data_IF_730410708584
#
_entry.id   IF_730410708584
#
_cell.length_a   1.000
_cell.length_b   1.000
_cell.length_c   1.000
_cell.angle_alpha   90.00
_cell.angle_beta   90.00
_cell.angle_gamma   90.00
#
_symmetry.space_group_name_H-M   'P 1'
#
loop_
_entity.id
_entity.type
_entity.pdbx_description
1 polymer ?
#
# COMPACT_ATOMS: atom_id res chain seq x y z
N UNK A 1 -9.44 -6.87 9.96
CA UNK A 1 -10.43 -6.93 9.14
C UNK A 1 -10.75 -5.68 8.21
N UNK A 2 -10.36 -4.90 7.35
CA UNK A 2 -11.11 -3.91 6.79
C UNK A 2 -12.05 -4.04 5.53
N UNK A 3 -12.69 -4.55 5.56
CA UNK A 3 -14.00 -5.18 4.67
C UNK A 3 -14.61 -3.77 4.30
N UNK A 4 -14.94 -3.88 2.99
CA UNK A 4 -15.23 -2.41 2.42
C UNK A 4 -16.69 -3.06 1.66
N UNK A 5 -17.48 -3.15 2.32
CA UNK A 5 -19.26 -3.55 1.51
C UNK A 5 -19.53 -2.54 0.64
N UNK A 6 -18.94 -1.38 0.28
CA UNK A 6 -19.86 -0.08 -0.75
C UNK A 6 -18.45 0.15 -1.74
N UNK A 7 -19.36 0.29 -3.03
CA UNK A 7 -18.80 0.43 -4.51
C UNK A 7 -18.52 2.12 -3.73
N UNK A 8 -16.98 2.71 -4.42
CA UNK A 8 -17.02 3.74 -4.34
C UNK A 8 -17.23 5.38 -5.13
N UNK A 9 -17.46 4.53 -6.46
CA UNK A 9 -18.55 4.85 -7.21
C UNK A 9 -19.96 4.34 -7.22
N UNK A 10 -20.75 5.55 -7.60
CA UNK A 10 -22.46 4.87 -7.42
C UNK A 10 -22.66 5.53 -9.05
N UNK A 11 -23.50 5.21 -9.96
CA UNK A 11 -23.18 5.82 -10.83
C UNK A 11 -25.26 7.16 -10.73
N UNK A 12 -24.59 8.08 -11.27
CA UNK A 12 -25.57 9.08 -10.82
C UNK A 12 -25.62 9.63 -9.42
N UNK A 13 -25.03 9.10 -8.30
CA UNK A 13 -24.68 9.51 -6.98
C UNK A 13 -23.77 10.39 -6.16
N UNK A 14 -23.47 11.05 -5.53
CA UNK A 14 -22.20 12.39 -5.15
C UNK A 14 -20.91 10.91 -5.14
N UNK A 15 -20.01 12.21 -5.71
CA UNK A 15 -18.89 11.97 -5.13
C UNK A 15 -18.33 11.22 -3.67
N UNK A 16 -17.62 10.07 -3.72
CA UNK A 16 -18.01 9.78 -2.16
C UNK A 16 -16.04 9.25 -1.38
N UNK A 17 -15.40 10.89 -0.66
CA UNK A 17 -14.44 10.40 -0.47
C UNK A 17 -14.49 9.89 0.94
N UNK A 18 -13.29 9.00 1.10
CA UNK A 18 -13.28 8.25 2.58
C UNK A 18 -12.12 8.48 3.26
N UNK A 19 -12.31 9.25 4.14
CA UNK A 19 -10.99 9.19 5.12
C UNK A 19 -10.80 8.56 6.40
N UNK A 20 -9.49 7.56 6.07
CA UNK A 20 -9.26 6.43 7.58
C UNK A 20 -8.54 7.28 8.89
N UNK A 21 -8.62 7.03 9.76
CA UNK A 21 -7.87 7.21 10.67
C UNK A 21 -7.71 6.19 11.49
N UNK A 22 -5.73 6.02 11.85
CA UNK A 22 -5.85 5.21 12.73
C UNK A 22 -5.64 5.79 14.18
N UNK A 23 -6.53 4.14 14.69
CA UNK A 23 -6.58 4.43 16.28
C UNK A 23 -5.50 4.35 16.99
N UNK A 24 -3.81 3.74 16.32
CA UNK A 24 -3.26 3.37 17.09
C UNK A 24 -2.86 1.95 17.54
N UNK A 25 -4.05 1.31 17.31
CA UNK A 25 -4.36 -0.16 17.89
C UNK A 25 -4.05 -1.08 16.86
N UNK A 26 -2.73 -1.98 16.44
CA UNK A 26 -2.02 -3.22 15.93
C UNK A 26 -2.30 -4.15 16.34
N UNK A 27 -2.84 -4.91 15.32
CA UNK A 27 -3.06 -6.59 16.11
C UNK A 27 -2.19 -7.67 15.57
N UNK A 28 -1.18 -6.71 14.40
CA UNK A 28 0.12 -7.66 13.93
C UNK A 28 1.38 -6.48 13.83
N UNK A 29 2.49 -6.55 13.79
CA UNK A 29 3.56 -6.10 13.65
C UNK A 29 3.54 -4.96 12.16
N UNK A 30 3.21 -5.95 11.57
CA UNK A 30 3.12 -4.85 10.28
C UNK A 30 1.55 -5.07 9.24
N UNK A 31 1.20 -4.22 8.67
CA UNK A 31 -0.15 -4.22 8.17
C UNK A 31 -0.41 -3.67 6.68
N UNK A 32 -0.20 -3.75 5.59
CA UNK A 32 -0.24 -3.24 5.05
C UNK A 32 -1.39 -3.15 3.78
N UNK A 33 -1.82 -2.48 3.64
CA UNK A 33 -3.05 -1.91 2.95
C UNK A 33 -3.51 -0.93 1.71
N UNK A 34 -3.36 -1.14 0.39
CA UNK A 34 -3.18 -1.06 -1.11
C UNK A 34 -4.88 -0.58 -1.62
N UNK A 35 -5.57 0.53 -1.76
CA UNK A 35 -6.31 1.11 -2.46
C UNK A 35 -6.09 1.44 -3.25
N UNK A 36 -7.20 1.66 -4.02
CA UNK A 36 -7.35 2.44 -5.42
C UNK A 36 -7.41 4.20 -5.12
N UNK A 37 -6.66 4.93 -5.61
CA UNK A 37 -6.50 6.13 -5.80
C UNK A 37 -7.39 7.11 -5.55
N UNK A 38 -9.19 6.43 -5.38
CA UNK A 38 -10.46 7.47 -5.54
C UNK A 38 -10.53 7.71 -6.79
N UNK A 39 -10.27 7.01 -7.83
CA UNK A 39 -10.61 7.23 -9.14
C UNK A 39 -9.32 7.94 -10.08
N UNK A 40 -8.19 8.64 -9.01
CA UNK A 40 -7.29 9.82 -9.73
C UNK A 40 -6.25 8.45 -10.25
N UNK A 41 -6.35 7.34 -10.57
CA UNK A 41 -5.48 6.63 -11.75
C UNK A 41 -4.04 6.03 -10.82
N UNK A 42 -4.36 6.22 -9.50
CA UNK A 42 -3.24 5.92 -8.89
C UNK A 42 -3.11 5.05 -7.74
N UNK A 43 -2.62 4.49 -7.01
CA UNK A 43 -2.70 3.48 -5.57
C UNK A 43 -2.42 4.30 -4.49
N UNK A 44 -3.50 3.94 -3.51
CA UNK A 44 -3.17 4.55 -2.04
C UNK A 44 -2.77 3.39 -1.39
N UNK A 45 -1.36 4.04 -0.85
CA UNK A 45 -0.92 2.67 0.41
C UNK A 45 -0.55 2.91 1.41
N UNK A 46 -1.27 2.30 2.17
CA UNK A 46 -1.36 2.72 4.38
C UNK A 46 -0.46 1.71 4.95
N UNK A 47 0.44 1.86 5.79
CA UNK A 47 1.74 1.02 6.84
C UNK A 47 0.92 1.58 8.18
N UNK A 48 0.36 0.74 8.85
CA UNK A 48 0.14 0.06 10.14
C UNK A 48 0.79 -0.65 10.56
N UNK A 49 1.90 0.05 11.27
CA UNK A 49 3.09 -0.49 12.43
C UNK A 49 2.94 -0.93 14.03
N UNK A 50 3.59 -1.76 14.51
CA UNK A 50 4.14 -1.50 15.74
C UNK A 50 5.15 -0.75 16.00
N UNK A 51 5.70 0.92 16.02
CA UNK A 51 6.60 1.23 16.24
C UNK A 51 7.63 0.91 17.27
N UNK A 52 6.94 0.10 18.26
CA UNK A 52 8.07 -0.30 19.09
C UNK A 52 9.00 -1.59 18.77
N UNK A 53 8.59 -2.29 17.14
CA UNK A 53 8.93 -3.04 16.76
C UNK A 53 9.71 -3.22 15.09
N UNK A 54 9.61 -1.85 14.73
CA UNK A 54 9.24 -1.11 13.06
C UNK A 54 9.63 0.04 13.05
N UNK A 55 10.87 0.40 12.34
CA UNK A 55 11.53 2.06 12.58
C UNK A 55 10.36 2.68 11.66
N UNK A 56 10.46 3.79 11.64
CA UNK A 56 9.49 4.55 10.18
C UNK A 56 10.28 4.61 8.94
N UNK A 57 12.11 4.27 9.34
CA UNK A 57 13.02 4.51 8.18
C UNK A 57 12.76 2.89 7.56
N UNK A 58 12.87 1.83 8.24
CA UNK A 58 12.03 0.21 7.87
C UNK A 58 10.89 0.52 7.03
N UNK A 59 9.94 1.49 6.93
CA UNK A 59 8.71 1.51 6.23
C UNK A 59 9.54 2.09 5.44
N UNK A 60 10.08 2.98 5.18
CA UNK A 60 10.56 3.97 4.07
C UNK A 60 11.12 3.08 2.46
N UNK A 61 11.61 2.03 4.00
CA UNK A 61 12.94 0.99 2.47
C UNK A 61 12.11 0.07 2.28
N UNK A 62 10.87 -0.17 2.95
CA UNK A 62 9.84 -1.42 2.32
C UNK A 62 9.19 -0.72 1.31
N UNK A 63 8.85 0.36 0.91
CA UNK A 63 7.85 1.55 0.51
C UNK A 63 8.79 1.65 -1.20
N UNK A 64 10.26 1.85 -0.70
CA UNK A 64 11.33 2.32 -2.27
C UNK A 64 11.41 0.70 -3.27
N UNK A 65 11.77 -0.61 -2.38
CA UNK A 65 11.87 -1.67 -2.30
C UNK A 65 10.52 -2.20 -2.92
N UNK A 66 9.32 -1.78 -2.91
CA UNK A 66 7.84 -2.24 -3.24
C UNK A 66 7.70 -1.85 -4.68
N UNK A 67 8.29 -0.36 -4.55
CA UNK A 67 7.83 0.54 -5.80
C UNK A 67 9.17 -0.07 -6.74
N UNK A 68 10.15 -0.32 -6.41
CA UNK A 68 11.10 -0.79 -7.68
C UNK A 68 10.72 -2.02 -8.05
N UNK A 69 10.14 -2.84 -6.88
CA UNK A 69 10.05 -4.60 -7.55
C UNK A 69 8.83 -4.13 -8.64
N UNK A 70 7.38 -2.86 -8.47
CA UNK A 70 6.30 -3.10 -9.37
C UNK A 70 6.69 -2.36 -10.53
N UNK A 71 8.41 -1.26 -10.39
CA UNK A 71 8.66 -0.91 -11.75
C UNK A 71 9.36 -1.47 -12.39
N UNK A 72 10.64 -2.22 -11.89
CA UNK A 72 11.11 -3.14 -12.61
C UNK A 72 10.60 -4.04 -13.43
N UNK A 73 10.01 -5.17 -12.68
CA UNK A 73 9.07 -6.42 -13.19
C UNK A 73 8.00 -5.78 -13.91
N UNK A 74 6.90 -4.82 -14.08
CA UNK A 74 6.78 -4.03 -15.14
C UNK A 74 7.20 -3.78 -16.45
N UNK A 75 8.29 -3.31 -16.22
CA UNK A 75 9.49 -3.16 -17.73
C UNK A 75 10.44 -4.19 -18.03
N UNK A 76 10.40 -5.42 -16.77
CA UNK A 76 11.00 -6.77 -17.42
C UNK A 76 10.09 -8.19 -16.92
N UNK A 77 9.54 -8.64 -17.08
CA UNK A 77 8.24 -9.52 -16.97
C UNK A 77 9.42 -10.79 -16.43
N UNK A 78 10.53 -10.61 -17.16
CA UNK A 78 11.91 -12.09 -17.11
C UNK A 78 12.61 -11.71 -15.83
N UNK A 79 13.04 -10.89 -15.35
CA UNK A 79 13.69 -10.41 -14.07
C UNK A 79 13.45 -11.27 -13.30
N UNK A 80 14.32 -11.81 -12.51
CA UNK A 80 14.21 -12.58 -10.86
C UNK A 80 13.64 -11.98 -9.91
N UNK A 81 13.58 -12.43 -8.77
CA UNK A 81 13.09 -12.34 -7.98
C UNK A 81 14.78 -11.64 -7.24
N UNK A 82 15.76 -12.68 -7.57
CA UNK A 82 16.85 -12.36 -7.24
C UNK A 82 17.66 -10.78 -7.41
N UNK A 83 17.41 -10.92 -8.83
CA UNK A 83 17.78 -9.35 -9.34
C UNK A 83 17.62 -8.29 -8.46
N UNK A 84 16.40 -8.51 -8.53
CA UNK A 84 15.29 -7.47 -7.87
C UNK A 84 15.16 -7.02 -6.47
N UNK A 85 15.74 -7.94 -5.59
CA UNK A 85 16.05 -8.03 -4.36
C UNK A 85 17.67 -7.25 -4.32
N UNK A 86 18.42 -7.51 -4.91
CA UNK A 86 20.01 -7.02 -5.15
C UNK A 86 20.07 -5.51 -5.53
N UNK A 87 19.05 -4.78 -6.09
CA UNK A 87 18.37 -3.35 -6.44
C UNK A 87 18.07 -2.48 -5.26
N UNK A 88 17.74 -3.13 -4.10
CA UNK A 88 16.74 -2.43 -2.87
C UNK A 88 17.15 -1.79 -2.23
#
# INVERSE_FOLDING_TARGET
>A
MTYQPVSMHIHGGPEIETRWYSNGAVSQPLYLTIMDGDGQGGLKVYYEYMSNVITSEKIKDIHRCMLLFMTEGAKNPQITLRELFDLC
#
